data_IF_299314424476
#
_entry.id   IF_299314424476
#
_cell.length_a   1.000
_cell.length_b   1.000
_cell.length_c   1.000
_cell.angle_alpha   90.00
_cell.angle_beta   90.00
_cell.angle_gamma   90.00
#
_symmetry.space_group_name_H-M   'P 1'
#
loop_
_entity.id
_entity.type
_entity.pdbx_description
1 polymer ?
#
# COMPACT_ATOMS: atom_id res chain seq x y z
N UNK A 1 -17.51 -3.03 13.44
CA UNK A 1 -16.75 -2.11 14.05
C UNK A 1 -15.46 -2.51 13.78
N UNK A 2 -14.61 -1.78 12.69
CA UNK A 2 -13.20 -1.69 12.76
C UNK A 2 -12.10 -1.28 13.97
N UNK A 3 -11.35 -1.80 14.03
CA UNK A 3 -10.69 -1.91 15.45
C UNK A 3 -9.05 -1.01 14.59
N UNK A 4 -8.38 -0.32 15.58
CA UNK A 4 -7.11 0.17 14.94
C UNK A 4 -6.30 -1.06 14.52
N UNK A 5 -6.36 -2.94 14.95
CA UNK A 5 -6.06 -3.81 14.66
C UNK A 5 -6.17 -4.36 13.35
N UNK A 6 -7.39 -3.96 13.07
CA UNK A 6 -8.08 -4.36 11.81
C UNK A 6 -7.56 -3.42 10.63
N UNK A 7 -7.78 -1.96 11.02
CA UNK A 7 -7.14 -1.28 10.28
C UNK A 7 -5.22 -1.25 9.94
N UNK A 8 -4.83 -1.24 11.18
CA UNK A 8 -3.79 -1.59 10.54
C UNK A 8 -2.95 -3.14 9.51
N UNK A 9 -4.04 -4.03 9.84
CA UNK A 9 -3.46 -5.45 9.33
C UNK A 9 -4.10 -5.37 7.75
N UNK A 10 -5.19 -4.49 7.16
CA UNK A 10 -5.48 -4.10 6.25
C UNK A 10 -4.36 -2.79 5.72
N UNK A 11 -3.85 -1.93 6.32
CA UNK A 11 -2.36 -1.36 5.75
C UNK A 11 -1.11 -2.81 5.40
N UNK A 12 -0.93 -3.61 6.20
CA UNK A 12 -0.09 -4.19 5.87
C UNK A 12 -0.16 -5.16 4.69
N UNK A 13 -1.77 -5.59 4.94
CA UNK A 13 -1.61 -6.23 3.65
C UNK A 13 -2.10 -5.54 2.10
N UNK A 14 -2.33 -4.09 2.19
CA UNK A 14 -2.14 -3.27 0.81
C UNK A 14 -0.75 -3.73 0.71
N UNK A 15 0.12 -3.46 1.31
CA UNK A 15 1.84 -3.11 0.94
C UNK A 15 2.11 -4.61 0.39
N UNK A 16 1.63 -5.45 1.31
CA UNK A 16 2.16 -7.44 1.36
C UNK A 16 1.70 -7.47 -0.49
N UNK A 17 0.43 -6.98 -0.91
CA UNK A 17 0.48 -7.37 -2.18
C UNK A 17 0.68 -6.43 -3.48
N UNK A 18 1.14 -5.40 -2.82
CA UNK A 18 2.19 -4.14 -3.51
C UNK A 18 3.56 -5.16 -3.76
N UNK A 19 3.84 -5.73 -2.73
CA UNK A 19 5.28 -5.93 -2.72
C UNK A 19 5.28 -7.30 -3.93
N UNK A 20 4.15 -8.04 -3.78
CA UNK A 20 4.46 -9.70 -4.65
C UNK A 20 3.83 -8.68 -6.54
N UNK A 21 3.19 -7.64 -6.23
CA UNK A 21 2.77 -7.05 -7.75
C UNK A 21 4.39 -6.50 -8.44
N UNK A 22 4.67 -6.09 -7.49
CA UNK A 22 6.00 -5.03 -8.66
C UNK A 22 7.33 -6.49 -8.25
N UNK A 23 6.97 -7.24 -7.25
CA UNK A 23 8.04 -8.39 -7.48
C UNK A 23 7.97 -9.02 -9.27
N UNK A 24 6.81 -9.45 -9.41
CA UNK A 24 6.45 -10.27 -10.22
C UNK A 24 6.63 -9.60 -11.89
N UNK A 25 5.95 -8.02 -11.76
CA UNK A 25 6.03 -6.98 -12.73
C UNK A 25 7.61 -6.49 -13.39
N UNK A 26 8.65 -6.57 -12.26
CA UNK A 26 9.92 -7.03 -12.19
C UNK A 26 10.77 -8.11 -12.84
N UNK A 27 10.67 -9.36 -12.98
CA UNK A 27 10.62 -10.31 -13.38
C UNK A 27 10.10 -10.76 -14.87
N UNK A 28 9.05 -10.05 -15.06
CA UNK A 28 8.77 -10.10 -16.40
C UNK A 28 8.45 -9.01 -17.42
N UNK A 29 9.01 -8.43 -16.80
CA UNK A 29 9.11 -6.89 -18.09
C UNK A 29 10.80 -7.05 -19.02
N UNK A 30 10.51 -7.01 -19.56
CA UNK A 30 11.75 -6.70 -20.88
C UNK A 30 12.59 -5.25 -20.82
N UNK A 31 12.05 -4.59 -20.28
CA UNK A 31 12.68 -3.69 -20.45
C UNK A 31 13.37 -3.28 -18.85
N UNK A 32 14.63 -3.20 -19.39
CA UNK A 32 15.87 -3.09 -17.94
C UNK A 32 15.24 -1.63 -17.07
N UNK A 33 14.95 -0.47 -17.42
CA UNK A 33 14.63 0.64 -16.54
C UNK A 33 13.29 0.67 -15.80
N UNK A 34 12.13 -0.34 -16.52
CA UNK A 34 10.72 -0.72 -15.58
C UNK A 34 11.41 -1.80 -14.70
N UNK A 35 12.08 -2.89 -15.05
CA UNK A 35 12.69 -3.61 -14.54
C UNK A 35 12.93 -3.35 -12.91
N UNK A 36 14.03 -2.29 -12.96
CA UNK A 36 14.67 -1.70 -11.81
C UNK A 36 14.13 -0.83 -11.41
N UNK A 37 12.81 0.05 -11.86
CA UNK A 37 11.86 0.67 -11.30
C UNK A 37 11.13 -0.19 -10.33
N UNK A 38 10.74 -0.81 -10.79
CA UNK A 38 9.92 -2.05 -10.18
C UNK A 38 10.54 -3.18 -8.78
N UNK A 39 11.84 -3.51 -8.79
CA UNK A 39 12.32 -3.85 -7.89
C UNK A 39 12.57 -2.59 -6.78
N UNK A 40 12.87 -1.46 -7.44
CA UNK A 40 12.97 -0.33 -6.12
C UNK A 40 11.16 -0.46 -5.22
N UNK A 41 10.58 -0.40 -6.23
CA UNK A 41 9.05 -0.52 -5.55
C UNK A 41 8.96 -1.29 -4.92
N UNK A 42 9.34 -2.51 -4.83
CA UNK A 42 8.90 -3.58 -4.17
C UNK A 42 9.55 -3.91 -2.99
N UNK A 43 10.99 -3.21 -2.81
CA UNK A 43 11.99 -2.51 -1.95
C UNK A 43 11.02 -1.45 -1.01
N UNK A 44 10.74 -0.53 -1.04
CA UNK A 44 9.98 0.55 -0.73
C UNK A 44 8.59 -0.35 0.14
N UNK A 45 7.65 -1.16 -0.69
CA UNK A 45 6.96 -1.60 0.19
C UNK A 45 6.83 -2.60 1.41
N UNK A 46 8.07 -3.38 1.29
CA UNK A 46 8.82 -4.25 2.36
C UNK A 46 9.01 -3.20 2.97
N UNK A 47 9.71 -2.04 3.30
CA UNK A 47 9.54 -1.19 4.35
C UNK A 47 8.55 -0.39 5.21
N UNK A 48 7.67 -0.46 4.16
CA UNK A 48 6.55 -0.26 4.34
C UNK A 48 5.15 -0.72 5.64
N UNK A 49 5.41 -1.89 5.02
CA UNK A 49 4.99 -2.95 5.63
C UNK A 49 5.48 -3.38 6.78
N UNK A 50 7.04 -3.36 6.98
CA UNK A 50 7.33 -3.62 8.09
C UNK A 50 7.08 -2.27 8.99
N UNK A 51 7.04 -1.09 8.53
CA UNK A 51 6.48 -0.35 9.28
C UNK A 51 5.21 0.12 10.15
N UNK A 52 4.66 -0.51 9.13
CA UNK A 52 2.93 -1.15 9.72
C UNK A 52 2.82 -2.11 10.68
N UNK A 53 3.76 -3.38 10.43
CA UNK A 53 3.79 -4.05 11.41
C UNK A 53 4.34 -4.09 12.63
N UNK A 54 5.35 -2.62 12.76
CA UNK A 54 5.81 -2.09 14.08
C UNK A 54 5.20 -1.29 14.56
N UNK A 55 4.19 -0.64 14.36
CA UNK A 55 2.92 -0.01 14.65
C UNK A 55 2.00 -0.84 15.00
N UNK A 56 1.50 -1.97 14.68
CA UNK A 56 0.77 -2.71 15.01
C UNK A 56 0.61 -3.70 16.17
N UNK A 57 2.22 -4.05 15.89
CA UNK A 57 2.90 -4.65 17.40
C UNK A 57 3.13 -3.76 18.82
N UNK A 58 3.05 -2.22 18.72
CA UNK A 58 3.10 -1.51 19.94
C UNK A 58 1.45 -1.08 19.66
N UNK A 59 0.65 -1.11 19.24
CA UNK A 59 -0.59 -1.07 19.76
C UNK A 59 -1.02 -1.78 20.66
N UNK A 60 -0.60 -3.50 20.27
CA UNK A 60 -0.91 -4.76 20.57
C UNK A 60 -0.46 -4.57 22.56
N UNK A 61 0.97 -3.80 22.29
CA UNK A 61 1.47 -3.74 23.72
C UNK A 61 0.84 -2.74 24.84
N UNK A 62 0.17 -1.62 23.99
CA UNK A 62 -0.07 -0.20 24.56
C UNK A 62 -1.92 -0.30 24.63
N UNK A 63 -2.45 -1.63 24.24
CA UNK A 63 -3.90 -2.35 24.42
C UNK A 63 -4.38 -2.50 26.32
N UNK A 64 -3.75 -2.40 27.10
CA UNK A 64 -3.81 -2.07 28.53
C UNK A 64 -4.76 -1.03 29.18
N UNK A 65 -4.40 0.28 28.20
CA UNK A 65 -4.99 1.28 28.50
C UNK A 65 -5.56 2.19 27.40
N UNK A 66 -6.86 2.23 27.57
CA UNK A 66 -8.09 3.56 26.94
C UNK A 66 -7.69 3.71 25.80
N UNK A 67 -8.44 3.52 24.31
CA UNK A 67 -8.99 3.78 23.13
C UNK A 67 -10.66 3.03 23.02
N UNK A 68 -11.42 4.84 22.65
CA UNK A 68 -12.70 4.00 22.39
C UNK A 68 -12.70 4.24 20.42
N UNK A 69 -11.74 3.37 19.61
CA UNK A 69 -11.85 3.26 17.97
C UNK A 69 -13.01 2.92 17.46
N UNK A 70 -14.08 3.85 18.13
CA UNK A 70 -15.43 3.64 17.58
C UNK A 70 -15.71 3.84 16.00
N UNK A 71 -14.79 4.56 15.45
CA UNK A 71 -15.14 6.21 14.25
C UNK A 71 -14.40 5.57 12.69
N UNK A 72 -14.27 3.89 12.51
CA UNK A 72 -13.94 3.64 11.31
C UNK A 72 -14.70 4.64 10.12
N UNK A 73 -13.90 4.84 9.22
CA UNK A 73 -15.10 5.95 8.38
C UNK A 73 -15.63 5.05 7.20
N UNK A 74 -16.95 5.18 6.73
CA UNK A 74 -17.56 4.16 5.87
C UNK A 74 -16.66 3.79 3.97
N UNK A 75 -15.62 4.80 4.63
CA UNK A 75 -14.38 4.44 2.97
C UNK A 75 -13.57 3.54 3.92
N UNK A 76 -13.36 3.30 4.91
CA UNK A 76 -12.61 2.03 5.37
C UNK A 76 -13.45 1.24 5.48
N UNK A 77 -14.33 0.83 6.08
CA UNK A 77 -15.54 -0.25 5.24
C UNK A 77 -15.17 -0.71 4.01
N UNK A 78 -15.52 0.09 3.11
CA UNK A 78 -15.02 -0.23 1.91
C UNK A 78 -13.95 -0.42 1.32
N UNK A 79 -12.99 -0.71 1.95
CA UNK A 79 -11.70 -0.52 1.63
C UNK A 79 -11.56 -2.55 2.34
N UNK A 80 -12.06 -2.46 3.36
CA UNK A 80 -11.87 -4.25 3.87
C UNK A 80 -13.19 -5.04 3.22
N UNK A 81 -13.94 -4.34 2.38
CA UNK A 81 -15.01 -5.57 1.82
C UNK A 81 -14.56 -5.81 0.33
N UNK A 82 -13.93 -5.11 -0.16
CA UNK A 82 -13.77 -5.09 -1.91
C UNK A 82 -12.07 -4.80 -1.85
N UNK A 83 -11.42 -6.41 -1.59
CA UNK A 83 -10.15 -6.50 -1.81
C UNK A 83 -9.67 -5.45 -2.85
N UNK A 84 -8.84 -4.60 -2.47
CA UNK A 84 -8.46 -3.14 -3.65
C UNK A 84 -7.39 -3.93 -4.13
N UNK A 85 -6.53 -4.37 -3.62
CA UNK A 85 -5.39 -5.05 -4.49
C UNK A 85 -6.07 -6.58 -4.99
N UNK A 86 -6.81 -6.56 -6.56
CA UNK A 86 -6.80 -7.75 -7.19
C UNK A 86 -5.35 -8.31 -7.10
N UNK A 87 -5.10 -10.05 -7.03
CA UNK A 87 -3.86 -10.41 -6.01
C UNK A 87 -3.02 -10.23 -7.45
N UNK A 88 -1.70 -9.85 -7.59
CA UNK A 88 -0.93 -10.19 -8.47
C UNK A 88 -0.96 -10.75 -9.66
N UNK A 89 -1.58 -12.51 -9.03
CA UNK A 89 -1.23 -13.76 -9.91
C UNK A 89 -2.76 -13.04 -11.45
N UNK A 90 -4.08 -12.60 -10.41
CA UNK A 90 -5.53 -12.41 -10.91
C UNK A 90 -4.84 -10.92 -12.06
N UNK A 91 -4.15 -9.94 -11.86
CA UNK A 91 -3.87 -9.04 -12.51
C UNK A 91 -2.48 -9.62 -13.91
N UNK A 92 -2.02 -10.46 -13.46
CA UNK A 92 -0.51 -10.89 -14.44
C UNK A 92 -1.45 -11.78 -15.33
N UNK A 93 -2.49 -12.76 -14.86
CA UNK A 93 -2.82 -14.03 -15.57
C UNK A 93 -4.23 -13.05 -16.79
N UNK A 94 -4.70 -11.89 -16.64
CA UNK A 94 -5.43 -11.17 -17.15
C UNK A 94 -4.11 -10.25 -18.12
N UNK A 95 -3.17 -9.94 -17.57
CA UNK A 95 -2.66 -8.84 -18.63
C UNK A 95 -0.85 -9.53 -19.23
N UNK A 96 -0.90 -10.70 -19.54
CA UNK A 96 -0.11 -11.95 -20.17
C UNK A 96 -0.44 -11.94 -21.46
N UNK A 97 -1.29 -10.95 -22.53
CA UNK A 97 -1.05 -10.29 -23.43
C UNK A 97 -1.03 -9.05 -23.84
N UNK A 98 -1.36 -8.38 -22.17
CA UNK A 98 -1.38 -6.79 -22.01
C UNK A 98 -0.41 -6.02 -22.12
N UNK A 99 0.03 -4.82 -22.43
CA UNK A 99 1.05 -3.90 -22.44
C UNK A 99 1.54 -3.53 -20.90
N UNK A 100 2.80 -3.40 -20.76
CA UNK A 100 3.27 -3.34 -19.74
C UNK A 100 2.49 -1.59 -18.76
N UNK A 101 2.56 -0.76 -19.61
CA UNK A 101 1.69 0.44 -19.53
C UNK A 101 0.45 0.11 -18.99
N UNK A 102 -0.39 -0.78 -19.27
CA UNK A 102 -1.63 -1.01 -18.87
C UNK A 102 -1.68 -1.52 -17.20
N UNK A 103 -0.53 -2.11 -16.99
CA UNK A 103 0.14 -2.59 -15.49
C UNK A 103 0.74 -1.39 -14.71
N UNK A 104 1.35 -0.89 -15.73
CA UNK A 104 2.09 0.88 -14.90
C UNK A 104 0.44 1.73 -14.31
N UNK A 105 -0.32 1.85 -15.41
CA UNK A 105 -1.50 2.44 -15.17
C UNK A 105 -2.36 1.94 -13.96
N UNK A 106 -2.21 1.10 -13.86
CA UNK A 106 -2.71 -0.33 -12.25
C UNK A 106 -2.62 -0.02 -11.34
N UNK A 107 -0.94 -0.02 -11.69
CA UNK A 107 -0.33 0.59 -10.53
C UNK A 107 -0.48 1.94 -9.73
N UNK A 108 -0.79 2.76 -10.46
CA UNK A 108 -0.48 4.08 -10.33
C UNK A 108 -2.03 4.44 -9.67
N UNK A 109 -2.88 3.57 -10.20
CA UNK A 109 -4.29 3.81 -9.77
C UNK A 109 -4.56 3.29 -8.01
N UNK A 110 -3.56 2.10 -7.85
CA UNK A 110 -3.42 1.60 -6.78
C UNK A 110 -2.58 2.47 -5.33
N UNK A 111 -1.83 3.17 -5.98
CA UNK A 111 -0.73 3.97 -5.26
C UNK A 111 -1.66 5.27 -4.83
N UNK A 112 -2.90 5.60 -5.75
CA UNK A 112 -3.55 6.82 -4.94
C UNK A 112 -4.54 6.65 -4.29
N UNK A 113 -5.08 5.13 -4.04
CA UNK A 113 -6.05 4.39 -3.08
C UNK A 113 -5.23 4.02 -1.83
N UNK A 114 -4.10 3.69 -2.07
CA UNK A 114 -3.27 3.26 -0.81
C UNK A 114 -3.04 4.84 -0.35
N UNK A 115 -2.33 6.07 -0.85
CA UNK A 115 -2.61 7.25 -0.48
C UNK A 115 -3.71 7.57 0.27
N UNK A 116 -4.77 7.72 -0.34
CA UNK A 116 -6.24 7.76 0.41
C UNK A 116 -6.70 7.21 1.73
N UNK A 117 -6.25 5.61 1.73
CA UNK A 117 -6.34 4.78 2.74
C UNK A 117 -5.43 5.20 4.19
N UNK A 118 -4.27 5.61 3.75
CA UNK A 118 -3.29 6.50 5.00
C UNK A 118 -3.85 7.38 5.33
N UNK A 119 -4.55 8.25 4.55
CA UNK A 119 -4.94 9.71 4.62
C UNK A 119 -5.58 9.13 6.39
N UNK A 120 -6.44 8.44 6.20
CA UNK A 120 -7.84 7.78 7.07
C UNK A 120 -7.01 6.94 7.93
N UNK A 121 -6.09 6.47 7.76
CA UNK A 121 -5.02 6.01 8.89
C UNK A 121 -4.51 6.84 10.01
N UNK A 122 -4.15 8.31 9.24
CA UNK A 122 -3.64 9.16 10.07
C UNK A 122 -4.91 9.72 11.18
N UNK A 123 -6.19 10.01 10.52
CA UNK A 123 -7.25 10.47 11.47
C UNK A 123 -7.52 9.77 12.30
N UNK A 124 -7.36 8.31 12.56
CA UNK A 124 -7.60 7.52 13.31
C UNK A 124 -6.40 7.06 14.49
N UNK A 125 -5.34 7.96 14.18
CA UNK A 125 -4.07 7.70 14.91
C UNK A 125 -3.80 8.98 16.00
N UNK A 126 -3.73 8.70 17.42
CA UNK A 126 -3.61 9.53 18.55
C UNK A 126 -2.09 9.97 18.42
N UNK A 127 -0.67 9.09 18.76
CA UNK A 127 0.07 9.20 19.28
C UNK A 127 0.97 9.46 17.31
N UNK A 128 1.76 10.93 18.32
CA UNK A 128 2.62 11.56 17.25
C UNK A 128 3.68 10.97 16.55
N UNK A 129 4.07 10.00 17.21
CA UNK A 129 5.25 9.48 16.28
C UNK A 129 4.92 8.19 15.10
N UNK A 130 3.94 7.32 15.69
CA UNK A 130 2.81 6.61 14.52
C UNK A 130 2.49 7.67 13.31
N UNK A 131 1.80 8.44 13.73
CA UNK A 131 1.38 9.69 12.59
C UNK A 131 2.42 9.94 11.90
N UNK A 132 3.88 10.60 12.50
CA UNK A 132 5.06 10.76 11.60
C UNK A 132 5.31 10.09 10.87
N UNK A 133 5.69 8.64 11.25
CA UNK A 133 5.51 7.20 10.16
C UNK A 133 4.39 7.16 8.99
N UNK A 134 3.33 7.02 9.51
CA UNK A 134 2.56 6.97 8.38
C UNK A 134 2.76 8.51 7.50
N UNK A 135 2.56 9.71 7.82
CA UNK A 135 3.15 10.52 6.65
C UNK A 135 4.50 10.56 6.14
N UNK A 136 5.16 9.83 6.53
CA UNK A 136 6.29 9.14 5.94
C UNK A 136 6.26 9.03 5.17
N UNK A 137 5.55 7.75 4.97
CA UNK A 137 4.79 6.63 3.75
C UNK A 137 3.84 7.11 3.04
N UNK A 138 3.10 8.22 3.24
CA UNK A 138 2.47 8.97 1.99
C UNK A 138 3.14 9.94 1.30
N UNK A 139 4.15 10.32 1.83
CA UNK A 139 4.91 10.88 0.85
C UNK A 139 6.02 10.64 0.27
N UNK A 140 6.40 8.77 -0.04
CA UNK A 140 7.26 7.88 -0.41
C UNK A 140 6.03 7.40 -1.49
N UNK A 141 4.87 7.09 -1.25
CA UNK A 141 3.74 6.71 -1.99
C UNK A 141 3.74 7.78 -3.09
N UNK A 142 3.51 9.18 -2.66
CA UNK A 142 3.30 10.11 -4.14
C UNK A 142 4.30 9.92 -4.83
N UNK A 143 5.94 10.02 -4.35
CA UNK A 143 7.07 9.56 -5.08
C UNK A 143 6.96 8.36 -6.14
N UNK A 144 6.15 7.18 -5.43
CA UNK A 144 5.86 6.14 -6.57
C UNK A 144 5.38 6.33 -7.66
N UNK A 145 4.64 6.97 -7.31
CA UNK A 145 3.35 7.44 -8.48
C UNK A 145 4.06 7.90 -9.47
N UNK A 146 4.65 9.20 -9.04
CA UNK A 146 5.56 9.72 -10.08
C UNK A 146 6.87 9.10 -10.29
N UNK A 147 7.55 7.83 -9.75
CA UNK A 147 8.43 7.25 -10.52
C UNK A 147 7.71 6.35 -11.48
N UNK A 148 6.13 5.81 -11.38
CA UNK A 148 5.31 5.08 -12.74
C UNK A 148 5.48 5.66 -13.43
N UNK A 149 4.64 7.11 -13.09
CA UNK A 149 4.26 8.27 -14.66
C UNK A 149 5.51 8.38 -15.49
N UNK A 150 7.15 8.84 -15.14
CA UNK A 150 8.12 8.86 -15.56
C UNK A 150 8.77 7.29 -16.56
N UNK A 151 8.03 6.27 -16.30
CA UNK A 151 7.97 4.71 -16.57
C UNK A 151 7.04 4.80 -18.63
N UNK A 152 5.65 5.97 -18.04
CA UNK A 152 5.03 5.74 -18.94
C UNK A 152 5.31 7.09 -20.26
N UNK A 153 6.06 7.66 -19.70
CA UNK A 153 6.65 8.82 -20.70
C UNK A 153 7.76 8.66 -21.44
N UNK A 154 8.18 7.30 -22.03
CA UNK A 154 9.00 6.69 -22.21
C UNK A 154 8.88 5.60 -22.96
#
# INVERSE_FOLDING_TARGET
>A
MFSAHEILDIAISIEEEGIDFYTVLSSDSDRPDAASAFRYLAEQERQHAETFSELLARFKEEEQELFNWSDASDYIRSFSRNKVFPKAADVLGNLSAAPVSKAIDFAIDVEKESVIFYYEVLEILNDEDARAAVKKIIEEEKKHIVVLRKLLDK
#
